data_IF_962978457594
#
_entry.id   IF_962978457594
#
_cell.length_a   1.000
_cell.length_b   1.000
_cell.length_c   1.000
_cell.angle_alpha   90.00
_cell.angle_beta   90.00
_cell.angle_gamma   90.00
#
_symmetry.space_group_name_H-M   'P 1'
#
loop_
_entity.id
_entity.type
_entity.pdbx_description
1 polymer ?
#
# COMPACT_ATOMS: atom_id res chain seq x y z
N UNK A 1 -0.54 -10.54 -4.08
CA UNK A 1 1.00 -10.16 -4.28
C UNK A 1 1.73 -9.43 -3.31
N UNK A 2 2.84 -9.29 -2.84
CA UNK A 2 3.47 -8.66 -2.32
C UNK A 2 4.26 -7.92 -2.92
N UNK A 3 4.43 -6.36 -3.19
CA UNK A 3 5.29 -5.10 -3.55
C UNK A 3 5.63 -4.27 -2.71
N UNK A 4 7.26 -4.47 -2.83
CA UNK A 4 8.28 -3.41 -1.83
C UNK A 4 9.06 -2.23 -2.20
N UNK A 5 9.20 -1.13 -1.62
CA UNK A 5 10.40 -0.83 -2.42
C UNK A 5 11.41 -1.15 -1.45
N UNK A 6 12.55 -0.49 -3.19
CA UNK A 6 13.68 -0.84 -3.30
C UNK A 6 14.50 -0.85 -1.16
N UNK A 7 14.06 0.39 -1.01
CA UNK A 7 15.31 0.77 0.48
C UNK A 7 15.33 -0.35 1.35
N UNK A 8 16.11 -0.38 1.98
CA UNK A 8 16.27 -1.99 3.08
C UNK A 8 15.25 -1.74 4.52
N UNK A 9 14.48 -0.90 4.50
CA UNK A 9 13.73 -0.78 5.57
C UNK A 9 12.14 -1.01 5.23
N UNK A 10 12.18 -0.91 3.66
CA UNK A 10 10.82 -1.42 3.39
C UNK A 10 10.61 -2.71 2.94
N UNK A 11 12.35 -3.54 2.77
CA UNK A 11 12.69 -4.59 2.61
C UNK A 11 12.70 -5.70 3.34
N UNK A 12 12.72 -5.03 4.80
CA UNK A 12 12.93 -5.82 5.70
C UNK A 12 11.84 -6.32 6.72
N UNK A 13 10.73 -4.86 6.40
CA UNK A 13 9.14 -5.09 6.53
C UNK A 13 8.58 -6.17 5.79
N UNK A 14 8.50 -6.37 4.35
CA UNK A 14 8.30 -7.27 3.51
C UNK A 14 8.51 -8.52 3.55
N UNK A 15 9.90 -8.45 4.22
CA UNK A 15 10.37 -9.98 4.79
C UNK A 15 9.30 -10.76 6.32
N UNK A 16 9.33 -9.77 6.93
CA UNK A 16 8.05 -9.72 8.32
C UNK A 16 6.88 -9.93 7.87
N UNK A 17 6.50 -9.19 7.15
CA UNK A 17 5.24 -9.67 6.23
C UNK A 17 4.69 -11.22 5.39
N UNK A 18 6.19 -11.67 4.52
CA UNK A 18 6.21 -12.70 4.04
C UNK A 18 6.35 -13.81 4.51
N UNK A 19 6.98 -13.75 6.05
CA UNK A 19 6.93 -14.72 7.09
C UNK A 19 5.50 -15.52 7.64
N UNK A 20 4.56 -14.20 7.54
CA UNK A 20 3.07 -14.55 7.46
C UNK A 20 2.28 -14.89 6.41
N UNK A 21 2.46 -14.19 5.78
CA UNK A 21 1.51 -14.50 4.03
C UNK A 21 3.06 -15.47 3.62
N UNK A 22 3.53 -16.53 3.57
CA UNK A 22 4.26 -17.35 2.38
C UNK A 22 4.05 -17.20 1.18
N UNK A 23 2.70 -17.59 0.78
CA UNK A 23 2.08 -17.50 -0.31
C UNK A 23 2.23 -16.43 -1.46
N UNK A 24 2.51 -15.45 -0.96
CA UNK A 24 2.54 -14.12 -1.40
C UNK A 24 3.99 -13.56 -1.88
N UNK A 25 3.41 -13.87 -3.63
CA UNK A 25 5.12 -13.35 -4.64
C UNK A 25 5.91 -11.59 -3.80
N UNK A 26 6.84 -11.95 -3.65
CA UNK A 26 7.38 -10.40 -3.52
C UNK A 26 8.13 -9.88 -4.22
N UNK A 27 7.39 -8.97 -5.10
CA UNK A 27 8.59 -7.96 -5.89
C UNK A 27 8.70 -6.51 -5.28
N UNK A 28 9.91 -6.32 -5.86
CA UNK A 28 10.44 -4.83 -5.79
C UNK A 28 10.49 -4.24 -6.53
N UNK A 29 9.93 -2.96 -6.45
CA UNK A 29 9.32 -1.69 -7.29
C UNK A 29 9.84 -0.42 -7.09
N UNK A 30 10.17 0.65 -7.64
CA UNK A 30 11.09 1.62 -8.02
C UNK A 30 10.19 2.78 -7.75
N UNK A 31 8.46 2.39 -8.55
CA UNK A 31 7.59 3.70 -8.42
C UNK A 31 7.02 3.72 -7.19
N UNK A 32 7.49 3.20 -5.96
CA UNK A 32 6.92 3.37 -4.90
C UNK A 32 7.73 3.83 -3.81
N UNK A 33 9.12 4.57 -3.99
CA UNK A 33 10.01 5.11 -3.03
C UNK A 33 9.20 6.46 -2.76
N UNK A 34 9.60 7.24 -1.53
CA UNK A 34 9.26 8.11 -0.81
C UNK A 34 9.54 9.35 -1.86
N UNK A 35 10.36 9.29 -2.89
CA UNK A 35 9.92 10.79 -4.05
C UNK A 35 9.30 10.26 -4.86
N UNK A 36 8.51 8.64 -5.23
CA UNK A 36 7.73 8.70 -6.55
C UNK A 36 6.78 9.24 -6.18
N UNK A 37 5.93 9.48 -7.68
CA UNK A 37 4.73 10.13 -8.10
C UNK A 37 3.55 9.15 -7.99
N UNK A 38 2.51 9.73 -7.28
CA UNK A 38 1.27 8.69 -6.90
C UNK A 38 0.76 7.49 -8.38
N UNK A 39 0.72 9.41 -9.01
CA UNK A 39 0.45 8.34 -10.61
C UNK A 39 0.76 7.58 -11.39
N UNK A 40 2.46 7.36 -11.31
CA UNK A 40 3.30 6.73 -11.80
C UNK A 40 2.45 5.19 -11.20
N UNK A 41 2.14 5.48 -9.84
CA UNK A 41 1.81 4.05 -9.21
C UNK A 41 0.58 3.28 -9.35
N UNK A 42 -0.25 4.51 -9.91
CA UNK A 42 -1.64 4.41 -10.24
C UNK A 42 -1.42 3.57 -11.66
N UNK A 43 -0.55 3.88 -12.69
CA UNK A 43 -0.53 2.95 -13.68
C UNK A 43 -0.08 1.88 -13.67
N UNK A 44 1.13 1.78 -12.75
CA UNK A 44 1.53 0.34 -12.58
C UNK A 44 0.64 -0.81 -11.86
N UNK A 45 -0.16 -0.09 -11.19
CA UNK A 45 -1.49 -0.91 -10.51
C UNK A 45 -1.97 -1.14 -10.98
N UNK A 46 -2.39 -0.17 -12.18
CA UNK A 46 -3.66 -0.56 -13.38
C UNK A 46 -2.65 -1.29 -14.56
N UNK A 47 -1.94 -1.45 -14.94
CA UNK A 47 -1.36 -2.67 -15.43
C UNK A 47 -1.22 -4.03 -14.95
N UNK A 48 -0.75 -4.40 -13.30
CA UNK A 48 -0.90 -5.14 -12.62
C UNK A 48 -2.20 -5.89 -12.68
N UNK A 49 -3.47 -5.06 -11.80
CA UNK A 49 -4.86 -5.67 -11.95
C UNK A 49 -5.29 -6.44 -13.19
N UNK A 50 -4.58 -5.51 -14.71
CA UNK A 50 -4.91 -5.94 -16.00
C UNK A 50 -4.81 -7.61 -16.08
N UNK A 51 -3.88 -8.65 -15.39
CA UNK A 51 -3.43 -9.55 -15.69
C UNK A 51 -3.73 -10.08 -14.67
N UNK A 52 -5.27 -10.56 -13.81
CA UNK A 52 -6.15 -11.50 -13.16
C UNK A 52 -5.18 -11.10 -11.50
N UNK A 53 -4.95 -9.92 -11.49
CA UNK A 53 -4.27 -9.63 -10.01
C UNK A 53 -5.50 -9.57 -9.16
N UNK A 54 -6.20 -10.05 -7.87
CA UNK A 54 -7.16 -9.53 -7.58
C UNK A 54 -6.53 -8.60 -6.18
N UNK A 55 -5.36 -8.98 -5.33
CA UNK A 55 -5.12 -8.62 -4.39
C UNK A 55 -3.34 -8.17 -4.28
N UNK A 56 -3.11 -6.97 -3.92
CA UNK A 56 -2.04 -6.75 -3.84
C UNK A 56 -1.72 -5.75 -2.39
N UNK A 57 -0.42 -6.05 -1.81
CA UNK A 57 0.13 -5.35 -0.34
C UNK A 57 1.27 -4.76 -0.48
N UNK A 58 1.20 -3.80 -0.40
CA UNK A 58 2.21 -2.26 -0.64
C UNK A 58 2.82 -1.93 0.96
N UNK A 59 4.08 -1.75 0.46
CA UNK A 59 4.90 -1.92 1.60
C UNK A 59 6.20 -0.50 0.95
N UNK A 60 5.64 0.62 1.52
CA UNK A 60 6.06 1.91 0.94
C UNK A 60 7.01 2.72 2.24
N UNK A 61 5.97 4.19 2.02
CA UNK A 61 6.91 5.11 3.01
C UNK A 61 6.18 6.37 2.70
N UNK A 62 6.18 7.29 3.73
CA UNK A 62 5.64 8.17 3.77
C UNK A 62 6.68 9.38 2.83
N UNK A 63 6.23 10.26 2.46
CA UNK A 63 5.01 10.94 2.53
C UNK A 63 4.01 10.16 1.25
N UNK A 64 4.69 10.03 0.50
CA UNK A 64 4.41 8.77 -0.80
C UNK A 64 2.74 8.07 -0.45
N UNK A 65 2.82 7.41 0.57
CA UNK A 65 2.31 6.24 0.60
C UNK A 65 0.64 6.98 0.89
N UNK A 66 0.82 7.59 2.07
CA UNK A 66 -0.51 8.53 2.15
C UNK A 66 -1.06 9.13 0.97
N UNK A 67 -0.14 9.79 0.39
CA UNK A 67 -0.93 10.94 -0.91
C UNK A 67 -1.52 9.72 -2.07
N UNK A 68 -0.79 8.56 -2.11
CA UNK A 68 -1.25 7.64 -3.06
C UNK A 68 -2.67 7.27 -3.03
N UNK A 69 -2.94 6.87 -1.47
CA UNK A 69 -4.15 6.66 -0.71
C UNK A 69 -5.00 7.34 -1.18
N UNK A 70 -4.74 9.14 -0.75
CA UNK A 70 -5.66 9.98 -0.70
C UNK A 70 -6.19 10.32 -2.46
N UNK A 71 -5.35 10.14 -3.31
CA UNK A 71 -5.59 10.28 -4.55
C UNK A 71 -6.46 8.99 -5.02
N UNK A 72 -6.17 7.50 -5.26
CA UNK A 72 -7.18 6.46 -4.78
C UNK A 72 -8.45 6.91 -4.57
N UNK A 73 -8.60 7.30 -3.55
CA UNK A 73 -9.84 7.55 -2.64
C UNK A 73 -10.74 9.22 -2.85
N UNK A 74 -9.88 9.98 -3.53
CA UNK A 74 -10.26 11.70 -3.25
C UNK A 74 -10.36 12.17 -2.23
N UNK A 75 -9.56 11.96 -1.83
CA UNK A 75 -9.61 12.46 -0.23
C UNK A 75 -8.48 13.41 0.15
N UNK A 76 -9.29 14.72 0.64
CA UNK A 76 -8.11 15.77 0.83
C UNK A 76 -6.59 15.63 1.35
N UNK A 77 -5.74 16.35 0.82
CA UNK A 77 -4.61 16.33 1.36
C UNK A 77 -4.14 16.17 2.86
N UNK A 78 -3.87 15.72 4.13
CA UNK A 78 -3.66 15.03 5.04
C UNK A 78 -4.29 14.53 5.45
N UNK A 79 -5.60 13.96 4.69
CA UNK A 79 -6.72 13.00 5.30
C UNK A 79 -5.68 11.67 6.19
N UNK A 80 -5.06 11.22 4.74
CA UNK A 80 -4.39 10.25 5.86
C UNK A 80 -3.11 10.44 7.08
N UNK A 81 -2.61 9.36 7.96
CA UNK A 81 -1.71 9.48 9.07
C UNK A 81 -1.66 8.35 9.28
N UNK A 82 -0.42 8.24 8.71
CA UNK A 82 0.29 6.92 9.22
C UNK A 82 1.58 6.69 10.29
N UNK A 83 1.59 5.66 11.03
CA UNK A 83 3.13 5.74 11.83
C UNK A 83 3.76 4.32 11.19
N UNK A 84 4.77 4.39 11.16
CA UNK A 84 5.44 3.14 10.96
C UNK A 84 4.73 1.77 11.45
N UNK A 85 4.21 0.46 10.85
CA UNK A 85 3.93 -0.84 11.06
C UNK A 85 2.39 -0.16 10.83
N UNK A 86 1.55 0.68 10.26
CA UNK A 86 0.36 0.97 9.66
C UNK A 86 -0.19 0.17 8.86
N UNK A 87 -1.27 -0.13 8.90
CA UNK A 87 -2.31 -0.95 7.17
C UNK A 87 -3.20 0.13 7.24
N UNK A 88 -3.54 -0.05 6.04
CA UNK A 88 -4.87 0.68 5.03
C UNK A 88 -5.07 -0.60 4.53
N UNK A 89 -6.17 -0.60 4.28
CA UNK A 89 -7.05 -1.63 3.61
C UNK A 89 -7.92 -0.40 2.37
N UNK A 90 -7.92 -0.85 0.88
CA UNK A 90 -8.51 -0.03 0.13
C UNK A 90 -9.65 -1.04 -0.66
N UNK A 91 -10.43 -1.21 -1.12
CA UNK A 91 -11.84 -1.59 -1.91
C UNK A 91 -11.07 -0.64 -3.69
N UNK A 92 -10.34 -1.13 -4.63
CA UNK A 92 -10.58 -0.38 -5.83
C UNK A 92 -11.01 -0.88 -6.47
N UNK A 93 -12.25 -1.18 -7.06
CA UNK A 93 -13.29 -1.77 -8.23
C UNK A 93 -12.42 -1.48 -9.69
N UNK A 94 -12.33 0.37 -9.18
CA UNK A 94 -11.53 0.41 -10.63
C UNK A 94 -10.00 1.05 -9.89
N UNK A 95 -8.77 0.58 -10.30
CA UNK A 95 -7.75 1.55 -10.72
C UNK A 95 -7.46 2.61 -11.05
N UNK A 96 -8.24 3.78 -10.69
CA UNK A 96 -7.84 5.28 -10.88
C UNK A 96 -8.22 6.23 -9.74
N UNK A 97 -7.63 7.52 -9.99
CA UNK A 97 -7.83 8.50 -9.18
C UNK A 97 -9.13 8.76 -8.80
N UNK A 98 -9.67 8.57 -7.16
CA UNK A 98 -10.77 8.71 -6.69
C UNK A 98 -11.91 7.94 -6.83
N UNK A 99 -11.65 6.33 -7.29
CA UNK A 99 -12.42 5.71 -7.54
C UNK A 99 -12.05 4.26 -6.59
N UNK A 100 -10.96 4.81 -5.14
CA UNK A 100 -11.22 3.93 -3.91
C UNK A 100 -12.05 4.23 -3.23
N UNK A 101 -12.03 2.73 -2.06
CA UNK A 101 -13.23 3.07 -1.06
C UNK A 101 -11.79 2.83 0.00
N UNK A 102 -11.93 3.63 1.13
CA UNK A 102 -10.50 3.62 2.10
C UNK A 102 -11.69 2.59 3.56
N UNK A 103 -11.40 1.24 2.98
CA UNK A 103 -12.44 -0.04 4.09
C UNK A 103 -11.95 0.31 5.66
N UNK A 104 -10.42 0.30 6.35
CA UNK A 104 -10.53 0.30 7.39
C UNK A 104 -8.79 0.43 7.52
N UNK A 105 -8.38 1.38 8.08
CA UNK A 105 -6.91 1.87 8.58
C UNK A 105 -6.41 1.56 10.12
N UNK A 106 -5.45 0.53 10.45
CA UNK A 106 -4.92 0.25 11.82
C UNK A 106 -3.53 0.58 11.95
N UNK A 107 -3.85 1.02 13.16
CA UNK A 107 -2.45 1.28 13.83
C UNK A 107 -1.86 0.16 14.47
N UNK A 108 -0.30 -0.36 14.62
CA UNK A 108 0.11 -1.44 15.84
C UNK A 108 -0.21 -0.80 17.34
N UNK A 109 -0.09 0.84 17.92
CA UNK A 109 -0.66 0.94 18.92
C UNK A 109 -2.45 0.55 19.35
N UNK A 110 -3.17 0.13 18.55
CA UNK A 110 -4.65 0.19 18.70
C UNK A 110 -4.80 -1.81 18.01
N UNK A 111 -4.06 -2.61 18.37
CA UNK A 111 -4.27 -4.16 18.45
C UNK A 111 -4.30 -4.18 19.84
N UNK A 112 -5.85 -4.08 19.93
CA UNK A 112 -6.45 -4.94 21.12
C UNK A 112 -6.44 -6.27 21.12
N UNK A 113 -5.49 -7.22 21.55
CA UNK A 113 -6.02 -8.90 21.62
C UNK A 113 -7.27 -9.12 22.26
N UNK A 114 -8.27 -9.53 21.04
CA UNK A 114 -9.38 -10.16 22.05
C UNK A 114 -9.33 -10.82 23.04
N UNK A 115 -9.08 -10.31 24.03
CA UNK A 115 -9.22 -11.41 25.63
C UNK A 115 -10.81 -10.98 25.88
#
# INVERSE_FOLDING_TARGET
MLICSPLIRAQQSAEVVQAVVPAARKITADWIKPSSMPQTAIDELYKLFSQDVETVMVVSHLPFVAHLIERLCGLEQGFIRMGTGSLVALDLPVIAAGCGTLLWQQHPEVLCDPV
#
